data_IF_000239155405
#
_entry.id   IF_000239155405
#
_cell.length_a   1.000
_cell.length_b   1.000
_cell.length_c   1.000
_cell.angle_alpha   90.00
_cell.angle_beta   90.00
_cell.angle_gamma   90.00
#
_symmetry.space_group_name_H-M   'P 1'
#
loop_
_entity.id
_entity.type
_entity.pdbx_description
1 polymer ?
#
# COMPACT_ATOMS: atom_id res chain seq x y z
N UNK A 1 6.71 -0.97 1.79
CA UNK A 1 6.51 -2.27 0.44
C UNK A 1 7.33 -3.10 -0.01
N UNK A 2 7.78 -2.07 -0.21
CA UNK A 2 9.83 -2.84 -0.93
C UNK A 2 10.45 -3.46 -0.18
N UNK A 3 10.94 -2.74 0.64
CA UNK A 3 11.74 -2.22 2.11
C UNK A 3 11.57 -3.31 2.93
N UNK A 4 9.70 -3.75 3.30
CA UNK A 4 9.47 -4.95 3.56
C UNK A 4 9.39 -6.19 2.69
N UNK A 5 9.34 -6.38 1.63
CA UNK A 5 9.56 -7.39 0.73
C UNK A 5 10.44 -7.96 0.40
N UNK A 6 11.71 -7.09 0.81
CA UNK A 6 12.77 -7.51 0.47
C UNK A 6 13.77 -7.41 1.61
N UNK A 7 13.28 -7.19 2.84
CA UNK A 7 14.06 -7.22 4.27
C UNK A 7 15.19 -8.06 4.21
N UNK A 8 15.30 -9.78 3.34
CA UNK A 8 16.21 -10.72 3.72
C UNK A 8 17.22 -10.03 2.83
N UNK A 9 17.25 -8.57 1.97
CA UNK A 9 18.10 -8.21 1.51
C UNK A 9 19.03 -7.20 2.09
N UNK A 10 18.62 -6.53 3.13
CA UNK A 10 19.17 -6.03 3.94
C UNK A 10 20.35 -5.73 5.13
N UNK A 11 20.71 -6.66 5.15
CA UNK A 11 21.99 -7.06 5.82
C UNK A 11 22.95 -6.00 6.06
N UNK A 12 23.48 -5.00 5.17
CA UNK A 12 24.50 -3.65 5.53
C UNK A 12 23.80 -2.74 5.16
N UNK A 13 22.75 -2.49 4.82
CA UNK A 13 22.00 -1.25 5.28
C UNK A 13 21.61 -0.42 6.60
N UNK A 14 21.51 0.51 6.40
CA UNK A 14 20.61 1.40 7.81
C UNK A 14 19.17 0.80 7.81
N UNK A 15 18.48 0.87 9.24
CA UNK A 15 17.37 0.94 9.64
C UNK A 15 16.35 1.88 9.14
N UNK A 16 15.29 1.03 8.16
CA UNK A 16 14.57 2.87 7.59
C UNK A 16 12.98 2.32 8.45
N UNK A 17 12.79 3.69 8.33
CA UNK A 17 11.34 3.84 9.16
C UNK A 17 10.32 4.61 8.30
N UNK A 18 8.98 4.56 8.19
CA UNK A 18 8.27 5.53 7.32
C UNK A 18 7.45 5.97 8.20
N UNK A 19 7.30 7.57 7.84
CA UNK A 19 6.50 8.48 8.66
C UNK A 19 5.52 8.96 7.71
N UNK A 20 4.18 8.86 7.68
CA UNK A 20 3.52 8.68 6.79
C UNK A 20 1.89 9.93 7.34
N UNK A 21 1.28 9.11 8.46
CA UNK A 21 0.51 9.96 9.10
C UNK A 21 0.71 11.40 9.00
N UNK A 22 -0.59 12.02 9.56
CA UNK A 22 -0.34 13.55 9.68
C UNK A 22 -0.79 13.68 11.60
N UNK A 23 -1.44 12.10 11.85
CA UNK A 23 -1.53 12.40 13.26
C UNK A 23 -0.25 11.81 14.32
N UNK A 24 0.31 13.04 14.66
CA UNK A 24 1.42 13.27 15.92
C UNK A 24 1.97 12.18 16.40
N UNK A 25 1.06 11.18 16.83
CA UNK A 25 1.60 9.55 16.79
C UNK A 25 2.60 9.39 16.56
N UNK A 26 2.46 9.16 15.21
CA UNK A 26 3.53 8.03 14.07
C UNK A 26 4.85 8.67 14.34
N UNK A 27 4.64 10.78 13.80
CA UNK A 27 5.97 10.77 14.42
C UNK A 27 6.95 10.84 15.58
N UNK A 28 5.71 11.41 16.95
CA UNK A 28 6.32 11.16 18.37
C UNK A 28 7.18 9.78 18.37
N UNK A 29 6.09 8.30 18.35
CA UNK A 29 6.50 6.73 18.74
C UNK A 29 7.80 6.70 17.54
N UNK A 30 7.58 7.55 16.22
CA UNK A 30 9.11 7.09 15.51
C UNK A 30 9.88 7.82 16.29
N UNK A 31 10.40 8.88 16.73
CA UNK A 31 11.22 9.41 16.96
C UNK A 31 12.29 9.06 18.57
N UNK A 32 11.16 8.81 19.59
CA UNK A 32 11.61 8.20 20.53
C UNK A 32 12.31 6.65 20.36
N UNK A 33 12.32 6.20 19.05
CA UNK A 33 13.14 4.97 18.89
C UNK A 33 15.06 6.15 18.07
N UNK A 34 14.51 6.73 18.10
CA UNK A 34 15.98 7.26 17.10
C UNK A 34 16.93 8.36 17.68
N UNK A 35 18.36 8.70 17.47
CA UNK A 35 19.13 9.14 17.89
C UNK A 35 19.35 10.71 16.73
N UNK A 36 19.82 11.66 17.77
CA UNK A 36 19.40 12.60 16.46
C UNK A 36 20.91 12.61 15.72
N UNK A 37 21.91 11.82 16.51
CA UNK A 37 23.29 11.85 16.03
C UNK A 37 23.48 10.93 14.84
N UNK A 38 22.62 9.84 14.68
CA UNK A 38 22.61 9.26 13.66
C UNK A 38 21.56 8.46 13.09
N UNK A 39 20.52 9.57 12.55
CA UNK A 39 19.78 9.44 12.10
C UNK A 39 19.46 10.47 10.78
N UNK A 40 19.45 9.74 9.75
CA UNK A 40 19.09 10.89 8.52
C UNK A 40 17.52 10.81 8.04
N UNK A 41 17.11 12.03 7.75
CA UNK A 41 15.67 12.33 7.43
C UNK A 41 15.60 12.59 5.32
N UNK A 42 14.73 11.60 5.14
CA UNK A 42 14.60 11.99 3.37
C UNK A 42 13.33 12.86 3.56
N UNK A 43 12.98 13.69 3.11
CA UNK A 43 11.68 14.53 2.88
C UNK A 43 11.48 14.37 1.45
N UNK A 44 10.48 13.37 1.20
CA UNK A 44 9.94 13.00 0.50
C UNK A 44 8.28 13.36 -0.52
N UNK A 45 8.57 14.83 -0.93
CA UNK A 45 7.67 15.15 -1.68
C UNK A 45 7.75 16.24 -2.95
N UNK A 46 6.94 15.49 -3.98
CA UNK A 46 7.16 16.47 -5.21
C UNK A 46 7.22 18.15 -5.07
N UNK A 47 5.99 18.33 -4.59
CA UNK A 47 5.86 20.01 -4.77
C UNK A 47 6.44 20.48 -3.24
N UNK A 48 6.72 19.69 -2.42
CA UNK A 48 7.33 20.09 -0.78
C UNK A 48 6.57 21.08 -0.27
N UNK A 49 5.03 21.31 -0.74
CA UNK A 49 4.04 21.54 -0.05
C UNK A 49 3.12 20.53 0.77
N UNK A 50 2.93 19.67 0.32
CA UNK A 50 2.09 18.89 1.40
C UNK A 50 2.40 18.91 2.25
N UNK A 51 0.66 18.89 3.01
CA UNK A 51 0.94 19.62 4.30
C UNK A 51 1.17 18.83 5.39
N UNK A 52 0.93 17.40 5.44
CA UNK A 52 0.89 16.47 6.18
C UNK A 52 2.49 16.36 6.22
N UNK A 53 3.14 15.99 4.92
CA UNK A 53 4.65 15.89 4.99
C UNK A 53 5.59 17.21 5.48
N UNK A 54 5.45 17.99 5.46
CA UNK A 54 5.85 19.09 5.69
C UNK A 54 6.07 19.49 7.07
N UNK A 55 4.65 19.12 7.85
CA UNK A 55 4.83 19.30 8.96
C UNK A 55 5.15 18.26 10.20
N UNK A 56 5.37 17.37 9.46
CA UNK A 56 5.79 16.03 9.96
C UNK A 56 7.77 16.02 9.52
N UNK A 57 8.32 16.98 8.59
CA UNK A 57 9.34 17.31 8.37
C UNK A 57 9.70 18.63 9.38
N UNK A 58 9.26 19.63 9.30
CA UNK A 58 9.25 20.62 10.73
C UNK A 58 9.59 20.02 11.63
N UNK A 59 8.61 18.89 12.35
CA UNK A 59 8.73 18.18 13.64
C UNK A 59 10.11 17.88 13.71
N UNK A 60 10.42 16.79 13.25
CA UNK A 60 11.41 16.04 12.98
C UNK A 60 12.66 17.30 12.90
N UNK A 61 12.63 18.55 12.30
CA UNK A 61 14.05 19.18 12.18
C UNK A 61 14.05 19.95 13.39
N UNK A 62 12.61 20.47 14.47
CA UNK A 62 12.36 20.80 15.46
C UNK A 62 13.40 19.75 16.55
N UNK A 63 12.98 18.49 16.65
CA UNK A 63 13.32 17.97 17.64
C UNK A 63 14.80 17.70 17.15
N UNK A 64 15.30 17.61 15.79
CA UNK A 64 16.68 17.56 15.68
C UNK A 64 17.39 18.41 16.08
N UNK A 65 17.05 19.64 15.85
CA UNK A 65 17.71 20.64 16.13
C UNK A 65 17.96 21.33 17.64
N UNK A 66 16.73 20.61 18.60
CA UNK A 66 16.63 21.04 19.72
C UNK A 66 18.37 20.12 20.96
N UNK A 67 18.86 18.55 20.08
CA UNK A 67 19.94 18.21 20.58
C UNK A 67 21.58 18.93 19.21
N UNK A 68 21.03 19.50 18.32
CA UNK A 68 22.35 19.86 17.66
C UNK A 68 22.52 21.05 17.43
N UNK A 69 22.07 22.10 18.34
CA UNK A 69 21.74 23.77 18.88
C UNK A 69 22.39 24.33 17.17
N UNK A 70 22.47 23.58 16.29
CA UNK A 70 22.40 24.56 15.15
C UNK A 70 22.53 24.42 14.07
N UNK A 71 21.66 25.20 13.02
CA UNK A 71 20.94 25.21 11.80
C UNK A 71 21.88 24.78 10.91
N UNK A 72 23.10 24.45 10.80
CA UNK A 72 23.88 24.32 9.62
C UNK A 72 24.06 23.01 9.57
N UNK A 73 24.02 22.44 10.78
CA UNK A 73 23.60 20.81 10.99
C UNK A 73 22.27 19.58 10.31
N UNK A 74 21.84 21.05 9.76
CA UNK A 74 20.34 20.33 9.04
C UNK A 74 20.91 19.77 7.58
N UNK A 75 21.68 19.97 7.04
CA UNK A 75 22.64 19.60 5.69
C UNK A 75 22.92 18.64 5.81
N UNK A 76 23.39 18.13 7.14
CA UNK A 76 24.02 16.68 7.02
C UNK A 76 22.69 15.56 7.35
N UNK A 77 21.45 15.62 7.99
CA UNK A 77 21.08 15.22 8.32
C UNK A 77 19.50 15.24 7.63
N UNK A 78 19.22 15.92 6.85
CA UNK A 78 18.06 16.02 5.65
C UNK A 78 18.58 15.98 4.24
N UNK A 79 17.66 15.06 3.55
CA UNK A 79 17.94 15.42 2.18
C UNK A 79 16.32 15.45 1.65
N UNK A 80 16.42 15.51 0.16
CA UNK A 80 14.93 15.98 -0.05
C UNK A 80 14.70 15.03 -1.60
N UNK A 81 13.87 14.34 -1.89
CA UNK A 81 13.23 13.92 -3.03
C UNK A 81 12.33 15.20 -3.56
N UNK A 82 12.72 15.86 -4.49
CA UNK A 82 11.34 17.06 -4.70
C UNK A 82 11.86 17.46 -6.10
N UNK A 83 11.21 18.37 -6.34
CA UNK A 83 11.27 19.10 -7.99
C UNK A 83 11.18 20.37 -7.88
N UNK A 84 11.08 20.80 -6.36
CA UNK A 84 10.90 22.36 -6.08
C UNK A 84 12.20 22.77 -5.42
N UNK A 85 13.58 23.14 -6.16
CA UNK A 85 14.44 23.66 -5.85
C UNK A 85 14.27 24.97 -4.65
N UNK A 86 13.94 25.74 -4.69
CA UNK A 86 13.40 27.13 -3.77
C UNK A 86 12.81 26.83 -2.33
N UNK A 87 11.51 25.61 -2.65
CA UNK A 87 11.51 25.17 -1.08
C UNK A 87 11.96 24.45 -0.47
N UNK A 88 12.95 23.62 -1.31
CA UNK A 88 14.28 22.82 -0.73
C UNK A 88 15.07 23.79 0.16
N UNK A 89 15.63 24.89 -0.50
CA UNK A 89 16.56 25.84 0.16
C UNK A 89 15.96 26.48 1.29
N UNK A 90 14.02 26.80 1.13
CA UNK A 90 13.99 27.65 2.61
C UNK A 90 14.08 26.75 3.50
N UNK A 91 13.49 25.63 3.18
CA UNK A 91 13.59 23.95 4.04
C UNK A 91 14.84 24.24 5.30
N UNK A 92 15.73 24.60 4.16
CA UNK A 92 17.72 24.18 4.91
C UNK A 92 18.29 23.05 4.58
N UNK A 93 17.58 22.50 3.53
CA UNK A 93 18.34 21.72 2.49
C UNK A 93 19.16 21.96 1.77
N UNK A 94 20.66 21.36 1.61
CA UNK A 94 21.34 21.71 0.42
C UNK A 94 20.87 21.17 -0.83
N UNK A 95 21.15 22.52 -1.59
CA UNK A 95 20.73 21.81 -2.79
C UNK A 95 21.39 20.54 -3.73
N UNK A 96 22.49 20.10 -3.05
CA UNK A 96 23.10 19.09 -3.85
C UNK A 96 22.87 17.87 -3.27
N UNK A 97 21.86 18.16 -2.14
CA UNK A 97 21.07 17.01 -1.19
C UNK A 97 19.59 16.74 -1.74
N UNK A 98 19.32 17.56 -3.20
CA UNK A 98 17.86 17.28 -3.68
C UNK A 98 18.54 16.00 -4.73
N UNK A 99 17.21 15.19 -4.59
CA UNK A 99 17.32 14.41 -5.76
C UNK A 99 15.77 14.41 -6.26
N UNK A 100 16.27 14.64 -7.73
CA UNK A 100 14.69 15.58 -8.46
C UNK A 100 14.38 14.22 -9.54
N UNK A 101 12.70 14.28 -9.95
CA UNK A 101 11.92 13.69 -10.65
C UNK A 101 11.60 14.36 -11.28
N UNK A 102 10.27 13.96 -12.22
CA UNK A 102 9.73 14.70 -13.03
C UNK A 102 8.00 14.91 -13.10
N UNK A 103 8.08 15.48 -13.45
CA UNK A 103 6.06 15.86 -14.11
C UNK A 103 5.30 14.94 -14.06
N UNK A 104 5.98 14.20 -15.14
CA UNK A 104 5.22 12.86 -15.97
C UNK A 104 5.38 11.10 -14.89
N UNK A 105 6.43 11.52 -13.71
CA UNK A 105 6.13 10.50 -12.66
C UNK A 105 5.10 10.80 -11.57
N UNK A 106 4.05 9.81 -12.10
CA UNK A 106 3.33 9.76 -10.82
C UNK A 106 3.34 9.60 -9.53
N UNK A 107 3.02 9.84 -8.65
CA UNK A 107 2.98 9.45 -7.25
C UNK A 107 3.34 7.99 -7.03
N UNK A 108 1.71 7.90 -7.12
CA UNK A 108 1.88 6.00 -7.22
C UNK A 108 2.40 5.08 -8.28
N UNK A 109 3.25 5.66 -8.85
CA UNK A 109 4.36 5.10 -9.65
C UNK A 109 5.77 5.63 -9.66
N UNK A 110 6.10 5.94 -8.30
CA UNK A 110 7.29 6.97 -8.21
C UNK A 110 8.29 5.81 -7.61
N UNK A 111 7.95 4.81 -7.47
CA UNK A 111 9.07 4.17 -6.40
C UNK A 111 10.40 3.32 -7.50
N UNK A 112 10.10 3.84 -8.61
CA UNK A 112 11.04 3.53 -9.23
C UNK A 112 12.60 4.58 -9.79
N UNK A 113 11.68 5.75 -9.10
CA UNK A 113 12.65 7.13 -9.46
C UNK A 113 13.47 7.72 -8.44
N UNK A 114 13.96 8.46 -7.43
CA UNK A 114 14.88 9.18 -6.30
C UNK A 114 13.68 8.96 -5.35
N UNK A 115 12.31 8.58 -5.48
CA UNK A 115 11.54 7.97 -4.32
C UNK A 115 12.03 7.34 -4.19
N UNK A 116 12.80 5.83 -4.62
CA UNK A 116 13.34 5.03 -4.14
C UNK A 116 14.89 4.94 -3.17
N UNK A 117 14.74 6.45 -3.04
CA UNK A 117 16.46 6.04 -2.07
C UNK A 117 16.26 5.47 -1.10
N UNK A 118 15.02 5.41 -0.23
CA UNK A 118 14.78 4.73 0.78
C UNK A 118 14.90 3.21 0.61
N UNK A 119 14.97 2.47 -0.18
CA UNK A 119 15.47 1.34 -0.80
C UNK A 119 16.55 1.05 -1.05
N UNK A 120 16.90 1.69 -2.43
CA UNK A 120 18.21 2.20 -2.44
C UNK A 120 19.30 1.90 -1.01
N UNK A 121 19.24 2.74 0.01
CA UNK A 121 19.92 2.89 1.19
C UNK A 121 20.03 1.45 1.99
N UNK A 122 18.59 1.31 2.11
CA UNK A 122 18.34 0.00 3.06
C UNK A 122 18.70 -1.62 2.15
N UNK A 123 18.30 -1.65 0.84
CA UNK A 123 18.87 -3.35 0.59
C UNK A 123 20.54 -3.09 -0.81
N UNK A 124 20.82 -1.92 -0.69
CA UNK A 124 21.94 -1.44 -1.46
C UNK A 124 21.57 -1.49 -3.05
N UNK A 125 22.44 -0.17 -3.45
CA UNK A 125 22.00 0.13 -5.06
C UNK A 125 22.31 -1.07 -6.25
N UNK A 126 22.68 -1.92 -6.00
CA UNK A 126 22.90 -3.19 -7.13
C UNK A 126 21.67 -4.26 -6.90
N UNK A 127 20.98 -4.21 -5.71
CA UNK A 127 19.81 -4.56 -5.62
C UNK A 127 18.18 -3.50 -6.18
N UNK A 128 18.58 -2.45 -5.72
CA UNK A 128 17.57 -1.53 -6.35
C UNK A 128 17.70 -1.75 -7.89
N UNK A 129 19.17 -1.66 -8.70
CA UNK A 129 18.92 -1.70 -10.22
C UNK A 129 18.35 -3.40 -10.49
N UNK A 130 18.78 -4.34 -9.73
CA UNK A 130 17.50 -5.42 -10.03
C UNK A 130 16.44 -5.23 -9.80
N UNK A 131 15.84 -4.35 -9.08
CA UNK A 131 14.48 -4.15 -8.78
C UNK A 131 13.81 -3.32 -10.62
N UNK A 132 14.37 -2.60 -10.85
CA UNK A 132 14.20 -1.53 -11.74
C UNK A 132 14.35 -2.51 -13.19
N UNK A 133 15.72 -3.29 -13.34
CA UNK A 133 15.59 -4.53 -14.12
C UNK A 133 14.43 -5.26 -14.78
N UNK A 134 13.92 -5.74 -13.18
CA UNK A 134 12.57 -6.40 -13.29
C UNK A 134 11.35 -5.84 -13.95
N UNK A 135 11.12 -4.63 -13.86
CA UNK A 135 10.37 -3.77 -14.45
C UNK A 135 10.42 -3.55 -16.02
N UNK A 136 11.79 -3.33 -15.67
CA UNK A 136 12.14 -3.45 -17.13
C UNK A 136 11.56 -4.69 -18.29
N UNK A 137 12.05 -5.37 -17.25
CA UNK A 137 11.71 -7.11 -18.15
C UNK A 137 10.32 -7.00 -18.63
N UNK A 138 9.72 -6.75 -17.40
CA UNK A 138 7.96 -6.72 -17.71
C UNK A 138 7.55 -5.79 -18.71
N UNK A 139 8.11 -4.78 -18.69
CA UNK A 139 7.38 -3.84 -19.80
C UNK A 139 7.98 -4.27 -20.94
N UNK A 140 9.53 -4.50 -21.24
CA UNK A 140 9.54 -5.12 -22.48
C UNK A 140 8.10 -6.43 -23.08
N UNK A 141 8.03 -7.28 -22.37
CA UNK A 141 6.79 -8.02 -22.36
C UNK A 141 5.63 -7.29 -22.41
N UNK A 142 5.44 -6.66 -22.16
CA UNK A 142 4.02 -5.48 -22.17
C UNK A 142 3.76 -5.19 -23.45
N UNK A 143 5.29 -4.92 -23.90
CA UNK A 143 5.06 -4.00 -25.20
C UNK A 143 5.09 -5.45 -26.05
N UNK A 144 6.05 -5.98 -26.21
CA UNK A 144 5.95 -6.28 -27.27
C UNK A 144 5.26 -7.81 -27.51
N UNK A 145 4.63 -8.73 -26.38
CA UNK A 145 4.06 -9.99 -26.35
C UNK A 145 2.58 -9.99 -27.04
N UNK A 146 2.25 -10.95 -28.50
CA UNK A 146 1.14 -10.52 -28.54
C UNK A 146 0.15 -10.65 -27.02
N UNK A 147 -1.21 -9.90 -27.47
CA UNK A 147 -2.23 -9.73 -26.45
C UNK A 147 -2.72 -11.04 -25.94
N UNK A 148 -2.74 -12.51 -26.70
CA UNK A 148 -3.60 -13.32 -26.34
C UNK A 148 -2.64 -14.04 -25.58
N UNK A 149 -1.32 -13.88 -25.12
CA UNK A 149 -0.01 -14.57 -24.41
C UNK A 149 0.45 -13.06 -23.58
N UNK A 150 -0.01 -11.92 -23.48
CA UNK A 150 0.44 -10.79 -22.59
C UNK A 150 -0.03 -10.83 -21.56
N UNK A 151 0.44 -11.29 -20.10
CA UNK A 151 -0.04 -11.92 -18.97
C UNK A 151 -0.36 -10.46 -18.41
N UNK A 152 0.18 -8.85 -18.47
CA UNK A 152 -0.80 -8.11 -17.77
C UNK A 152 -1.67 -7.72 -18.58
N UNK A 153 -2.16 -8.18 -19.54
CA UNK A 153 -3.84 -7.85 -20.51
C UNK A 153 -4.40 -8.85 -20.45
N UNK A 154 -4.37 -10.29 -20.11
CA UNK A 154 -4.60 -11.16 -19.45
C UNK A 154 -5.76 -11.25 -18.49
N UNK A 155 -4.57 -10.61 -17.20
CA UNK A 155 -5.17 -10.14 -16.14
C UNK A 155 -6.01 -9.71 -16.17
N UNK A 156 -5.65 -7.85 -16.70
CA UNK A 156 -6.68 -7.42 -17.36
C UNK A 156 -7.82 -7.49 -17.13
N UNK A 157 -8.43 -8.31 -18.73
CA UNK A 157 -9.29 -8.68 -19.41
C UNK A 157 -10.49 -9.94 -18.47
N UNK A 158 -9.23 -10.48 -17.47
CA UNK A 158 -10.25 -11.43 -16.61
C UNK A 158 -10.67 -10.39 -15.56
N UNK A 159 -10.29 -9.26 -15.02
CA UNK A 159 -10.80 -8.45 -13.93
C UNK A 159 -11.87 -7.88 -14.26
N UNK A 160 -11.69 -7.29 -15.80
CA UNK A 160 -12.94 -6.82 -16.43
C UNK A 160 -14.38 -8.06 -16.52
N UNK A 161 -13.42 -8.78 -16.80
CA UNK A 161 -15.04 -10.42 -17.25
C UNK A 161 -15.90 -10.05 -15.66
N UNK A 162 -14.33 -10.34 -14.82
CA UNK A 162 -15.30 -10.45 -13.69
C UNK A 162 -16.17 -9.36 -12.81
N UNK A 163 -15.74 -8.37 -13.62
CA UNK A 163 -16.79 -6.76 -12.76
C UNK A 163 -18.12 -6.80 -13.63
N UNK A 164 -18.43 -7.18 -14.85
CA UNK A 164 -19.50 -7.56 -15.45
C UNK A 164 -20.47 -8.35 -15.63
N UNK A 165 -19.65 -9.90 -15.36
CA UNK A 165 -20.67 -10.76 -15.01
C UNK A 165 -21.39 -10.55 -13.65
N UNK A 166 -22.61 -11.29 -14.32
CA UNK A 166 -23.81 -11.42 -13.05
C UNK A 166 -22.96 -12.59 -12.06
N UNK A 167 -21.97 -13.56 -12.03
CA UNK A 167 -21.33 -14.21 -11.09
C UNK A 167 -20.31 -13.30 -10.67
N UNK A 168 -19.54 -12.34 -10.91
CA UNK A 168 -19.03 -11.23 -9.66
C UNK A 168 -19.78 -10.07 -9.43
N UNK A 169 -20.79 -10.15 -9.56
CA UNK A 169 -21.83 -8.77 -9.16
C UNK A 169 -21.91 -9.39 -7.44
N UNK A 170 -21.26 -9.27 -6.39
CA UNK A 170 -22.34 -9.09 -5.53
C UNK A 170 -22.84 -7.32 -5.08
N UNK A 171 -22.30 -6.79 -5.74
CA UNK A 171 -23.18 -5.39 -5.18
C UNK A 171 -23.28 -3.86 -6.73
N UNK A 172 -24.42 -4.26 -7.27
CA UNK A 172 -24.84 -3.52 -8.27
C UNK A 172 -24.43 -2.40 -8.42
N UNK A 173 -23.99 -1.94 -7.72
CA UNK A 173 -23.40 0.04 -7.52
C UNK A 173 -22.71 0.38 -7.12
N UNK A 174 -21.14 -0.37 -7.25
CA UNK A 174 -20.20 -0.26 -6.98
C UNK A 174 -18.90 -0.73 -8.15
N UNK A 175 -18.60 0.73 -8.79
CA UNK A 175 -17.44 -0.18 -9.82
C UNK A 175 -16.06 0.42 -9.11
N UNK A 176 -15.03 0.13 -9.19
CA UNK A 176 -14.45 -1.27 -9.29
C UNK A 176 -13.49 -1.75 -7.65
N UNK A 177 -14.16 -2.26 -6.96
CA UNK A 177 -13.61 -2.28 -5.78
C UNK A 177 -12.54 -4.03 -5.87
N UNK A 178 -13.15 -4.79 -6.74
CA UNK A 178 -12.33 -5.80 -7.52
C UNK A 178 -10.74 -5.67 -7.29
N UNK A 179 -10.09 -4.14 -8.26
CA UNK A 179 -8.67 -4.52 -8.19
C UNK A 179 -7.85 -5.18 -6.90
N UNK A 180 -8.66 -5.38 -5.55
CA UNK A 180 -7.94 -5.92 -4.81
C UNK A 180 -8.48 -6.93 -4.12
N UNK A 181 -9.57 -7.86 -4.33
CA UNK A 181 -10.08 -8.96 -4.61
C UNK A 181 -9.64 -9.59 -5.34
N UNK A 182 -8.13 -10.33 -5.66
CA UNK A 182 -7.60 -11.64 -5.85
C UNK A 182 -7.51 -12.27 -4.57
N UNK A 183 -7.91 -13.86 -4.65
CA UNK A 183 -8.13 -14.33 -3.23
C UNK A 183 -6.99 -14.49 -2.36
N UNK A 184 -7.21 -13.22 -1.39
CA UNK A 184 -6.24 -13.06 -0.53
C UNK A 184 -6.08 -14.81 0.23
N UNK A 185 -5.03 -14.85 0.26
CA UNK A 185 -5.46 -15.12 2.07
C UNK A 185 -5.95 -14.70 3.20
N UNK A 186 -6.95 -14.60 3.11
CA UNK A 186 -8.08 -13.85 3.92
C UNK A 186 -7.97 -12.52 3.82
N UNK A 187 -8.79 -11.78 4.00
CA UNK A 187 -8.78 -10.02 3.76
C UNK A 187 -7.31 -9.48 4.71
N UNK A 188 -6.87 -8.66 3.82
CA UNK A 188 -5.95 -7.93 4.53
C UNK A 188 -4.84 -8.37 5.97
N UNK A 189 -3.89 -9.05 5.25
CA UNK A 189 -2.55 -8.83 5.76
C UNK A 189 -1.82 -10.40 4.35
N UNK A 190 -0.77 -9.80 3.80
CA UNK A 190 0.38 -10.45 3.30
C UNK A 190 1.34 -11.63 4.25
N UNK A 191 1.09 -12.43 4.63
CA UNK A 191 1.95 -13.19 5.47
C UNK A 191 3.12 -12.81 5.15
N UNK A 192 4.45 -12.78 5.43
CA UNK A 192 5.66 -12.31 4.92
C UNK A 192 6.54 -13.82 4.45
N UNK A 193 6.46 -13.43 3.07
CA UNK A 193 6.75 -14.10 1.69
C UNK A 193 8.40 -13.41 1.41
N UNK A 194 8.92 -12.97 2.29
CA UNK A 194 10.30 -12.66 2.79
C UNK A 194 10.77 -13.91 2.97
N UNK A 195 11.79 -14.64 1.77
CA UNK A 195 12.97 -15.78 1.90
C UNK A 195 12.46 -16.60 2.48
N UNK A 196 11.62 -17.80 1.71
CA UNK A 196 12.00 -19.20 1.76
C UNK A 196 12.36 -20.17 0.78
N UNK A 197 13.89 -20.87 0.99
CA UNK A 197 14.31 -21.80 0.65
C UNK A 197 13.29 -23.24 0.57
N UNK A 198 12.72 -23.46 -0.70
CA UNK A 198 11.97 -24.63 -0.83
C UNK A 198 11.70 -25.90 0.06
N UNK A 199 12.77 -26.21 1.19
CA UNK A 199 13.79 -27.52 1.96
C UNK A 199 13.14 -27.21 3.05
N UNK A 200 12.29 -26.29 3.35
CA UNK A 200 11.75 -26.00 5.51
C UNK A 200 10.06 -27.23 4.74
N UNK A 201 9.93 -27.83 6.16
CA UNK A 201 8.34 -28.27 6.40
C UNK A 201 7.90 -27.05 6.50
N UNK A 202 7.78 -25.96 7.14
CA UNK A 202 6.90 -24.83 6.61
C UNK A 202 6.31 -24.83 5.35
N UNK A 203 7.76 -24.51 4.59
CA UNK A 203 7.55 -24.09 3.55
C UNK A 203 6.50 -25.14 2.70
N UNK A 204 6.61 -26.46 2.89
CA UNK A 204 5.95 -27.63 2.15
C UNK A 204 4.76 -27.36 2.93
N UNK A 205 4.33 -26.95 4.14
CA UNK A 205 2.89 -26.88 4.76
C UNK A 205 2.60 -25.35 4.31
N UNK A 206 2.85 -24.41 3.32
CA UNK A 206 2.48 -23.14 3.07
C UNK A 206 1.93 -23.72 1.10
N UNK A 207 2.54 -24.36 0.73
CA UNK A 207 2.82 -24.92 -0.59
C UNK A 207 1.28 -25.36 -0.76
N UNK A 208 1.10 -26.37 0.43
CA UNK A 208 -0.05 -27.58 0.38
C UNK A 208 -1.10 -26.57 0.75
N UNK A 209 -1.01 -25.62 1.72
CA UNK A 209 -1.93 -24.47 2.04
C UNK A 209 -2.74 -23.69 0.56
N UNK A 210 -1.68 -23.25 0.11
CA UNK A 210 -1.55 -22.24 -1.31
C UNK A 210 -2.76 -23.12 -1.96
N UNK A 211 -2.40 -24.28 -2.48
CA UNK A 211 -2.97 -25.37 -3.63
C UNK A 211 -4.15 -25.48 -3.20
N UNK A 212 -4.68 -26.29 -2.20
CA UNK A 212 -5.55 -26.31 -1.21
C UNK A 212 -6.93 -25.59 -1.45
N UNK A 213 -6.63 -23.90 -1.10
CA UNK A 213 -7.68 -23.04 -1.26
C UNK A 213 -8.06 -23.45 -2.75
N UNK A 214 -7.16 -22.82 -3.49
CA UNK A 214 -7.68 -22.08 -4.68
C UNK A 214 -8.37 -23.58 -5.22
N UNK A 215 -8.17 -24.69 -5.03
CA UNK A 215 -8.74 -26.05 -5.26
C UNK A 215 -10.45 -26.14 -4.24
N UNK A 216 -10.41 -25.49 -3.18
CA UNK A 216 -11.47 -25.71 -2.77
C UNK A 216 -12.12 -24.63 -2.95
N UNK A 217 -11.86 -23.65 -3.41
CA UNK A 217 -13.05 -22.53 -3.57
C UNK A 217 -13.59 -22.71 -5.26
N UNK A 218 -12.58 -23.76 -5.93
CA UNK A 218 -13.34 -24.13 -7.45
C UNK A 218 -14.23 -24.97 -7.38
N UNK A 219 -13.91 -26.49 -6.15
CA UNK A 219 -14.73 -27.66 -5.59
C UNK A 219 -16.00 -27.24 -5.33
N UNK A 220 -15.80 -26.92 -3.82
CA UNK A 220 -17.07 -26.22 -3.13
C UNK A 220 -16.88 -27.86 -2.15
N UNK A 221 -17.80 -28.37 -1.86
CA UNK A 221 -18.33 -29.66 -0.87
C UNK A 221 -19.79 -30.00 -1.41
N UNK A 222 -19.77 -30.50 -1.75
CA UNK A 222 -21.36 -31.22 -1.98
C UNK A 222 -21.63 -31.61 -0.39
N UNK A 223 -23.49 -31.48 -0.74
CA UNK A 223 -24.31 -31.81 0.38
C UNK A 223 -24.50 -33.52 0.98
N UNK A 224 -24.17 -34.59 -0.01
CA UNK A 224 -23.37 -35.71 -0.28
C UNK A 224 -22.63 -36.29 0.16
N UNK A 225 -21.35 -35.46 0.07
CA UNK A 225 -19.50 -35.00 1.06
C UNK A 225 -20.23 -34.83 2.18
N UNK A 226 -20.91 -33.75 2.39
CA UNK A 226 -20.78 -33.09 3.73
C UNK A 226 -21.18 -34.22 5.15
N UNK A 227 -22.51 -34.78 4.34
CA UNK A 227 -23.35 -35.41 4.89
C UNK A 227 -22.43 -37.02 5.04
N UNK A 228 -21.71 -37.08 4.22
CA UNK A 228 -20.67 -38.52 4.80
C UNK A 228 -19.28 -37.85 5.66
N UNK A 229 -19.16 -37.23 5.07
CA UNK A 229 -18.05 -36.25 6.55
C UNK A 229 -18.90 -36.70 7.90
N UNK A 230 -20.16 -36.54 7.88
CA UNK A 230 -21.11 -35.83 9.10
C UNK A 230 -21.23 -37.23 9.86
N UNK A 231 -21.54 -38.61 9.10
CA UNK A 231 -21.78 -39.37 9.83
C UNK A 231 -20.90 -40.42 10.07
N UNK A 232 -19.72 -40.56 9.39
CA UNK A 232 -18.55 -40.85 10.14
C UNK A 232 -18.12 -40.05 11.32
N UNK A 233 -18.61 -38.87 11.37
CA UNK A 233 -17.77 -38.22 12.58
C UNK A 233 -18.87 -38.48 14.21
N UNK A 234 -19.87 -39.63 13.77
CA UNK A 234 -21.09 -39.93 14.68
C UNK A 234 -21.62 -39.11 14.87
N UNK A 235 -22.32 -37.87 14.32
CA UNK A 235 -23.40 -37.01 14.80
C UNK A 235 -24.82 -37.89 14.88
N UNK A 236 -25.98 -37.65 15.73
CA UNK A 236 -27.28 -37.92 15.63
C UNK A 236 -27.36 -37.38 14.29
N UNK A 237 -28.87 -37.93 13.91
CA UNK A 237 -29.56 -37.43 12.70
C UNK A 237 -30.22 -36.36 12.84
N UNK A 238 -30.41 -35.98 14.23
CA UNK A 238 -30.92 -34.29 14.60
C UNK A 238 -29.95 -33.03 14.41
N UNK A 239 -28.45 -33.91 15.13
CA UNK A 239 -27.51 -33.15 14.43
C UNK A 239 -26.65 -32.53 13.35
N UNK A 240 -27.17 -33.65 12.53
CA UNK A 240 -26.60 -33.93 11.40
C UNK A 240 -27.44 -32.78 10.38
N UNK A 241 -29.00 -33.00 10.52
CA UNK A 241 -29.54 -32.56 9.91
C UNK A 241 -29.54 -31.05 9.96
N UNK A 242 -29.02 -30.23 11.01
CA UNK A 242 -28.53 -28.79 12.27
C UNK A 242 -27.40 -28.46 10.98
N UNK A 243 -26.78 -29.36 10.82
CA UNK A 243 -24.91 -29.08 11.24
C UNK A 243 -25.11 -28.93 9.47
N UNK A 244 -25.32 -30.11 8.76
CA UNK A 244 -25.41 -30.26 7.02
C UNK A 244 -25.33 -28.68 6.45
N UNK A 245 -26.22 -27.93 6.10
CA UNK A 245 -26.34 -26.89 5.26
C UNK A 245 -25.01 -25.71 6.03
N UNK A 246 -24.28 -26.04 7.23
CA UNK A 246 -23.71 -24.71 7.34
C UNK A 246 -21.97 -25.58 6.83
N UNK A 247 -22.25 -26.95 6.16
CA UNK A 247 -20.53 -27.72 5.99
C UNK A 247 -20.84 -28.05 4.45
N UNK A 248 -22.31 -27.27 3.68
CA UNK A 248 -21.73 -27.24 2.38
C UNK A 248 -21.22 -26.04 1.56
N UNK A 249 -20.32 -26.08 0.39
CA UNK A 249 -19.67 -25.08 0.39
C UNK A 249 -19.69 -25.00 -1.38
N UNK A 250 -20.45 -24.10 -2.04
CA UNK A 250 -20.94 -23.93 -2.94
C UNK A 250 -19.96 -24.08 -4.44
N UNK A 251 -18.76 -24.09 -4.00
CA UNK A 251 -17.16 -23.94 -4.71
C UNK A 251 -17.84 -22.91 -5.76
N UNK A 252 -17.39 -23.35 -7.32
CA UNK A 252 -17.10 -21.87 -8.52
C UNK A 252 -17.06 -20.79 -7.97
N UNK A 253 -15.54 -20.77 -7.37
CA UNK A 253 -15.24 -19.35 -6.88
C UNK A 253 -13.82 -19.21 -7.52
N UNK A 254 -13.42 -18.57 -8.36
CA UNK A 254 -12.82 -18.00 -9.35
C UNK A 254 -10.91 -17.60 -8.74
N UNK A 255 -10.39 -17.90 -9.35
CA UNK A 255 -9.06 -17.47 -8.65
C UNK A 255 -7.89 -17.46 -9.68
N UNK A 256 -6.77 -16.38 -9.42
CA UNK A 256 -5.54 -16.38 -10.09
C UNK A 256 -4.47 -16.88 -9.27
N UNK A 257 -4.23 -17.90 -9.92
CA UNK A 257 -2.78 -18.59 -8.71
C UNK A 257 -1.35 -18.05 -9.92
N UNK A 258 -0.49 -17.09 -9.22
CA UNK A 258 0.91 -16.61 -9.58
C UNK A 258 1.66 -16.86 -8.81
N UNK A 259 2.66 -17.81 -9.61
CA UNK A 259 3.75 -19.12 -9.15
C UNK A 259 5.05 -18.41 -10.05
N UNK A 260 5.76 -17.78 -8.39
CA UNK A 260 7.44 -17.60 -9.23
C UNK A 260 8.15 -18.47 -7.91
N UNK A 261 9.69 -18.51 -9.32
CA UNK A 261 10.41 -18.94 -8.26
C UNK A 261 11.13 -18.65 -6.81
N UNK A 262 11.54 -17.35 -6.65
CA UNK A 262 11.69 -16.73 -5.36
C UNK A 262 11.16 -15.12 -5.39
N UNK A 263 11.22 -14.74 -4.30
CA UNK A 263 10.95 -12.91 -4.62
C UNK A 263 12.25 -12.72 -4.22
N UNK A 264 13.06 -12.26 -4.89
CA UNK A 264 13.99 -11.58 -5.71
C UNK A 264 14.06 -9.55 -5.60
N UNK A 265 14.67 -8.62 -5.92
CA UNK A 265 14.66 -7.32 -6.01
C UNK A 265 14.06 -7.73 -7.44
N UNK A 266 14.63 -8.66 -8.45
CA UNK A 266 14.28 -8.57 -9.95
C UNK A 266 12.64 -8.98 -10.03
N UNK A 267 12.25 -10.28 -9.20
CA UNK A 267 11.12 -10.77 -9.47
C UNK A 267 9.97 -9.78 -9.09
N UNK A 268 10.46 -9.27 -7.74
CA UNK A 268 9.33 -7.88 -6.92
C UNK A 268 8.98 -6.53 -8.25
N UNK A 269 10.68 -6.76 -8.62
CA UNK A 269 9.90 -5.43 -9.55
C UNK A 269 8.99 -5.87 -11.25
N UNK A 270 9.50 -6.92 -11.53
CA UNK A 270 8.62 -7.46 -12.60
C UNK A 270 7.24 -7.54 -11.70
N UNK A 271 7.18 -7.88 -10.93
CA UNK A 271 5.48 -8.36 -10.38
C UNK A 271 5.08 -6.93 -10.19
N UNK A 272 5.62 -5.98 -9.37
CA UNK A 272 4.74 -4.63 -9.65
C UNK A 272 4.19 -4.45 -10.87
N UNK A 273 5.19 -4.03 -12.15
CA UNK A 273 5.12 -3.72 -13.20
C UNK A 273 4.27 -3.97 -13.97
N UNK A 274 3.79 -5.62 -13.32
CA UNK A 274 3.24 -6.35 -14.13
C UNK A 274 1.49 -5.80 -13.86
N UNK A 275 1.45 -5.49 -12.49
CA UNK A 275 0.16 -4.24 -11.83
C UNK A 275 0.04 -3.56 -12.46
N UNK A 276 1.31 -2.47 -12.93
CA UNK A 276 1.05 -0.88 -13.17
C UNK A 276 0.58 -0.94 -14.44
N UNK A 277 0.94 -2.03 -15.28
CA UNK A 277 0.40 -2.27 -16.70
C UNK A 277 -1.32 -3.06 -16.77
N UNK A 278 -1.05 -3.43 -15.73
CA UNK A 278 -2.66 -4.34 -15.50
C UNK A 278 -3.76 -2.85 -15.48
N UNK A 279 -3.64 -2.45 -14.40
CA UNK A 279 -4.40 -1.14 -14.43
C UNK A 279 -4.57 -0.20 -15.59
N UNK A 280 -3.23 0.13 -16.51
CA UNK A 280 -3.06 0.77 -17.71
C UNK A 280 -4.28 0.06 -18.45
N UNK A 281 -3.97 -1.49 -18.58
CA UNK A 281 -4.62 -2.04 -19.62
C UNK A 281 -6.33 -1.78 -19.21
N UNK A 282 -7.05 -1.58 -17.87
CA UNK A 282 -8.13 -2.10 -17.89
C UNK A 282 -8.79 -0.40 -17.65
N UNK A 283 -7.75 0.55 -17.57
CA UNK A 283 -8.30 2.15 -17.85
C UNK A 283 -8.51 2.32 -19.26
N UNK A 284 -7.73 2.14 -19.93
CA UNK A 284 -7.66 2.39 -21.39
C UNK A 284 -9.11 1.77 -21.98
N UNK A 285 -9.71 0.33 -21.81
CA UNK A 285 -10.50 -0.05 -21.89
C UNK A 285 -11.99 0.36 -21.61
N UNK A 286 -11.80 0.99 -20.29
CA UNK A 286 -13.11 1.84 -19.37
C UNK A 286 -13.28 3.13 -19.72
N UNK A 287 -12.06 3.75 -21.09
CA UNK A 287 -12.03 4.97 -21.57
C UNK A 287 -11.72 5.98 -20.41
N UNK A 288 -11.29 5.95 -19.13
CA UNK A 288 -10.91 6.72 -18.45
C UNK A 288 -9.14 7.34 -18.34
N UNK A 289 -8.73 7.67 -17.77
CA UNK A 289 -7.42 8.43 -17.57
C UNK A 289 -7.21 7.55 -15.94
N UNK A 290 -6.43 6.88 -16.00
CA UNK A 290 -5.63 6.17 -15.27
C UNK A 290 -4.14 7.02 -14.40
N UNK A 291 -4.16 7.89 -14.48
CA UNK A 291 -3.09 8.76 -14.33
C UNK A 291 -3.18 10.35 -13.36
N UNK A 292 -4.68 10.58 -13.17
CA UNK A 292 -4.94 11.69 -12.67
C UNK A 292 -5.28 11.49 -11.22
N UNK A 293 -5.80 12.26 -10.49
CA UNK A 293 -6.61 12.12 -9.07
C UNK A 293 -7.41 13.46 -8.63
N UNK A 294 -8.07 14.02 -9.36
CA UNK A 294 -9.22 15.15 -9.52
C UNK A 294 -9.99 15.01 -8.05
N UNK A 295 -9.98 13.96 -7.71
CA UNK A 295 -11.43 13.57 -6.79
C UNK A 295 -10.26 13.76 -5.25
N UNK A 296 -9.35 14.34 -5.36
CA UNK A 296 -8.93 14.46 -3.55
C UNK A 296 -8.44 15.82 -3.50
N UNK A 297 -9.33 17.01 -4.50
CA UNK A 297 -9.18 18.42 -4.59
C UNK A 297 -9.84 19.13 -3.72
N UNK A 298 -11.36 17.98 -3.76
CA UNK A 298 -12.74 19.05 -2.61
C UNK A 298 -12.37 18.33 -1.27
N UNK A 299 -11.73 17.42 -0.71
CA UNK A 299 -11.24 17.41 0.42
C UNK A 299 -10.28 17.97 1.43
N UNK A 300 -9.29 18.39 0.13
CA UNK A 300 -8.42 19.68 0.41
C UNK A 300 -8.30 20.97 0.71
N UNK A 301 -9.71 21.27 0.08
CA UNK A 301 -10.37 22.28 0.01
C UNK A 301 -11.14 22.67 1.50
N UNK A 302 -12.37 21.77 1.63
CA UNK A 302 -12.61 22.03 2.95
C UNK A 302 -11.37 21.64 3.94
N UNK A 303 -10.91 20.78 4.45
CA UNK A 303 -9.83 20.68 5.37
C UNK A 303 -9.39 21.98 5.82
N UNK A 304 -8.64 22.78 4.65
CA UNK A 304 -8.04 24.12 4.85
C UNK A 304 -9.02 25.22 5.01
N UNK A 305 -10.51 25.25 4.78
CA UNK A 305 -11.72 26.09 5.83
C UNK A 305 -11.42 25.88 6.84
N UNK A 306 -12.44 24.30 7.51
CA UNK A 306 -12.05 24.17 8.57
C UNK A 306 -11.39 24.04 9.73
N UNK A 307 -9.70 23.87 9.26
CA UNK A 307 -8.76 24.04 10.22
C UNK A 307 -8.35 25.02 11.17
N UNK A 308 -8.47 26.76 10.75
CA UNK A 308 -8.82 27.82 11.25
C UNK A 308 -9.95 27.83 11.87
N UNK A 309 -10.86 27.52 12.10
CA UNK A 309 -12.17 27.20 12.59
C UNK A 309 -12.22 26.40 14.05
N UNK A 310 -10.93 25.26 13.98
CA UNK A 310 -10.90 24.35 15.08
C UNK A 310 -10.59 25.21 16.13
N UNK A 311 -9.74 26.27 15.77
CA UNK A 311 -9.04 27.09 17.26
C UNK A 311 -10.20 28.43 17.52
N UNK A 312 -9.63 28.52 19.33
CA UNK A 312 -10.07 29.27 20.03
C UNK A 312 -11.82 28.29 20.08
N UNK A 313 -12.55 28.93 20.75
CA UNK A 313 -14.01 28.41 21.86
C UNK A 313 -15.30 28.87 21.32
N UNK A 314 -14.81 29.40 19.91
CA UNK A 314 -16.29 30.05 19.45
C UNK A 314 -17.07 28.86 18.81
N UNK A 315 -18.40 28.75 19.29
CA UNK A 315 -19.14 27.75 18.02
C UNK A 315 -19.19 27.91 16.51
N UNK A 316 -19.49 27.10 15.43
CA UNK A 316 -18.87 27.36 14.46
C UNK A 316 -20.09 27.07 13.52
N UNK A 317 -20.71 27.66 13.05
CA UNK A 317 -22.04 27.72 11.73
C UNK A 317 -22.18 27.95 10.39
N UNK A 318 -20.69 27.78 10.20
CA UNK A 318 -20.87 28.22 8.90
C UNK A 318 -20.47 27.16 7.52
N UNK A 319 -21.28 25.89 7.86
CA UNK A 319 -21.49 24.90 7.46
C UNK A 319 -22.76 23.79 7.62
N UNK A 320 -22.99 22.74 7.21
CA UNK A 320 -24.05 22.10 7.14
C UNK A 320 -24.15 21.22 8.79
N UNK A 321 -25.45 21.21 9.14
CA UNK A 321 -25.21 20.88 10.67
C UNK A 321 -24.87 19.75 11.15
N UNK A 322 -24.35 18.78 10.26
CA UNK A 322 -23.71 17.48 10.81
C UNK A 322 -21.97 18.29 11.09
N UNK A 323 -21.52 18.93 10.07
CA UNK A 323 -20.35 19.41 9.93
C UNK A 323 -19.98 20.71 11.13
N UNK A 324 -21.13 21.28 11.57
CA UNK A 324 -21.12 22.17 12.37
C UNK A 324 -21.45 21.39 14.11
N UNK A 325 -22.25 20.79 13.96
CA UNK A 325 -22.20 19.48 15.40
C UNK A 325 -21.39 18.64 16.07
N UNK A 326 -20.39 18.42 14.69
CA UNK A 326 -19.39 17.72 15.01
C UNK A 326 -17.86 18.66 15.27
N UNK A 327 -17.63 19.67 14.95
CA UNK A 327 -17.21 20.94 15.32
C UNK A 327 -17.07 21.03 16.47
N UNK A 328 -18.14 21.32 16.60
CA UNK A 328 -19.19 22.15 18.09
C UNK A 328 -18.40 20.74 19.24
N UNK A 329 -19.19 19.82 18.88
CA UNK A 329 -18.91 18.47 20.06
C UNK A 329 -17.47 18.34 20.19
N UNK A 330 -16.29 18.32 19.33
CA UNK A 330 -14.60 18.33 19.24
C UNK A 330 -13.95 19.67 20.29
N UNK A 331 -14.59 20.83 19.85
CA UNK A 331 -14.71 22.15 20.92
C UNK A 331 -14.60 21.43 22.35
N UNK A 332 -16.43 21.27 22.92
CA UNK A 332 -16.68 20.56 23.71
C UNK A 332 -15.95 19.95 24.46
N UNK A 333 -15.21 18.67 24.08
CA UNK A 333 -14.86 17.40 24.77
C UNK A 333 -13.65 17.44 24.94
N UNK A 334 -12.64 18.80 23.53
CA UNK A 334 -11.45 18.61 24.14
C UNK A 334 -10.57 18.96 24.96
N UNK A 335 -11.43 19.87 26.28
CA UNK A 335 -11.61 20.15 27.63
C UNK A 335 -12.00 19.40 28.69
N UNK A 336 -12.87 18.04 28.23
CA UNK A 336 -13.37 17.33 29.25
C UNK A 336 -12.23 16.18 29.61
N UNK A 337 -12.08 16.33 30.85
CA UNK A 337 -11.25 15.44 31.68
C UNK A 337 -12.13 14.42 31.83
N UNK A 338 -11.47 12.97 30.88
CA UNK A 338 -11.96 11.37 31.19
C UNK A 338 -11.12 11.44 32.04
N UNK A 339 -12.23 10.99 32.66
CA UNK A 339 -11.54 9.78 33.76
C UNK A 339 -10.92 8.50 33.80
#
# INVERSE_FOLDING_TARGET
MVTEALKPYSSEGPRVWYVSNIDGTHIAKTLTQLNPESSLFIIASKTLTTQETITNAETAKEWFLQAAKDPSAVAKHFVALSTNTTKVKEFGIDPQNMFEFWDWVGGRYSLWSAIGLSIALHVGFDNFQQLLSGGHWMDQHFRTTPLEKNAPVLLALLGIWATWSPMGNTSPNLAPVWTTRQAPLCGGSLGPMASMLFTSSSTKILLANFLAQTEALMRGKSTEEARKELQAAGKSPEDLERLLPHKVFEGNHPTNSIVFTKLTPFMLGALVAMYEHKIFVQGIIWDINSFDQWGVELEKQLAKKIEPELDGSAQVTSHDASTNGLINFIKQQREARVQ
#
